data_IF_698583597924
#
_entry.id   IF_698583597924
#
_cell.length_a   1.000
_cell.length_b   1.000
_cell.length_c   1.000
_cell.angle_alpha   90.00
_cell.angle_beta   90.00
_cell.angle_gamma   90.00
#
_symmetry.space_group_name_H-M   'P 1'
#
loop_
_entity.id
_entity.type
_entity.pdbx_description
1 polymer ?
#
# COMPACT_ATOMS: atom_id res chain seq x y z
N UNK A 1 -8.91 -27.44 -41.03
CA UNK A 1 -8.41 -28.25 -40.19
C UNK A 1 -7.36 -27.81 -39.75
N UNK A 2 -6.33 -27.52 -38.48
CA UNK A 2 -4.51 -27.32 -38.46
C UNK A 2 -4.83 -28.23 -37.46
N UNK A 3 -3.10 -28.52 -37.67
CA UNK A 3 -2.75 -29.19 -36.19
C UNK A 3 -2.50 -28.51 -35.10
N UNK A 4 -2.88 -29.25 -34.30
CA UNK A 4 -2.49 -28.73 -32.85
C UNK A 4 -1.36 -27.56 -32.43
N UNK A 5 -1.63 -26.90 -31.65
CA UNK A 5 -0.58 -25.81 -31.51
C UNK A 5 0.65 -26.36 -31.27
N UNK A 6 0.89 -27.34 -30.54
CA UNK A 6 2.01 -28.06 -30.18
C UNK A 6 2.46 -29.28 -30.93
N UNK A 7 1.67 -29.73 -31.92
CA UNK A 7 1.98 -29.83 -33.07
C UNK A 7 3.19 -28.90 -33.80
N UNK A 8 2.52 -27.71 -34.21
CA UNK A 8 3.29 -26.72 -34.83
C UNK A 8 4.41 -26.01 -34.38
N UNK A 9 4.47 -26.13 -32.86
CA UNK A 9 6.04 -25.22 -31.91
C UNK A 9 6.46 -26.12 -31.39
N UNK A 10 6.01 -27.94 -31.27
CA UNK A 10 7.34 -28.52 -31.07
C UNK A 10 7.32 -29.81 -31.40
N UNK A 11 7.12 -29.46 -33.19
CA UNK A 11 7.16 -31.21 -33.96
C UNK A 11 6.59 -32.25 -33.55
N UNK A 12 5.77 -32.53 -32.23
CA UNK A 12 5.01 -33.42 -32.30
C UNK A 12 3.70 -34.00 -32.47
N UNK A 13 3.39 -34.98 -33.50
CA UNK A 13 2.49 -35.39 -34.30
C UNK A 13 1.55 -35.84 -33.24
N UNK A 14 1.78 -36.21 -31.94
CA UNK A 14 1.02 -37.12 -31.52
C UNK A 14 -0.50 -36.79 -30.63
N UNK A 15 -0.40 -35.18 -30.76
CA UNK A 15 -1.78 -34.33 -30.12
C UNK A 15 -2.81 -34.19 -31.63
N UNK A 16 -2.15 -34.75 -33.08
CA UNK A 16 -3.70 -35.29 -33.85
C UNK A 16 -3.88 -33.62 -34.27
N UNK A 17 -4.80 -33.31 -35.25
CA UNK A 17 -5.59 -32.23 -36.01
C UNK A 17 -6.95 -31.94 -35.01
N UNK A 18 -7.04 -30.67 -35.44
CA UNK A 18 -8.20 -29.46 -34.66
C UNK A 18 -8.81 -28.65 -35.64
N UNK A 19 -10.17 -28.45 -35.68
CA UNK A 19 -10.89 -27.29 -36.25
C UNK A 19 -10.10 -26.21 -35.64
N UNK A 20 -9.61 -25.25 -36.31
CA UNK A 20 -9.15 -23.96 -35.58
C UNK A 20 -10.28 -22.88 -35.67
N UNK A 21 -11.05 -22.80 -34.34
CA UNK A 21 -12.09 -22.25 -34.30
C UNK A 21 -12.32 -21.41 -32.89
N UNK A 22 -12.29 -20.03 -32.85
CA UNK A 22 -12.17 -18.80 -31.73
C UNK A 22 -12.95 -19.75 -30.57
N UNK A 23 -12.16 -19.51 -29.24
CA UNK A 23 -12.82 -19.94 -28.30
C UNK A 23 -13.61 -19.01 -27.31
N UNK A 24 -14.63 -19.31 -27.31
CA UNK A 24 -15.43 -17.72 -27.42
C UNK A 24 -15.39 -17.01 -25.71
N UNK A 25 -15.56 -18.02 -24.84
CA UNK A 25 -15.43 -17.94 -23.38
C UNK A 25 -14.04 -17.93 -22.37
N UNK A 26 -13.08 -17.85 -23.34
CA UNK A 26 -11.94 -18.87 -22.87
C UNK A 26 -11.41 -18.17 -21.48
N UNK A 27 -11.63 -16.80 -21.55
CA UNK A 27 -10.93 -16.14 -20.37
C UNK A 27 -12.12 -16.49 -19.10
N UNK A 28 -13.03 -15.92 -19.15
CA UNK A 28 -14.19 -16.69 -18.29
C UNK A 28 -14.05 -18.04 -17.60
N UNK A 29 -13.57 -19.03 -18.71
CA UNK A 29 -13.42 -20.49 -18.06
C UNK A 29 -12.43 -20.55 -17.21
N UNK A 30 -11.02 -19.84 -17.19
CA UNK A 30 -10.00 -19.78 -16.42
C UNK A 30 -10.17 -19.22 -15.26
N UNK A 31 -11.11 -17.96 -14.62
CA UNK A 31 -11.16 -17.43 -13.67
C UNK A 31 -12.66 -18.34 -12.84
N UNK A 32 -12.13 -17.98 -11.61
CA UNK A 32 -13.07 -18.65 -10.51
C UNK A 32 -13.96 -17.29 -10.20
N UNK A 33 -15.43 -17.54 -9.66
CA UNK A 33 -16.04 -16.32 -8.96
C UNK A 33 -15.39 -16.14 -7.35
N UNK A 34 -15.04 -14.66 -7.12
CA UNK A 34 -14.19 -14.25 -6.16
C UNK A 34 -15.31 -14.32 -4.63
N UNK A 35 -15.35 -14.48 -3.97
CA UNK A 35 -15.77 -14.73 -2.83
C UNK A 35 -14.75 -13.70 -1.57
N UNK A 36 -15.61 -12.80 -0.84
CA UNK A 36 -15.36 -12.12 0.15
C UNK A 36 -15.89 -11.89 1.81
N UNK A 37 -15.76 -11.92 2.14
CA UNK A 37 -16.65 -12.20 3.97
C UNK A 37 -15.48 -11.27 4.86
N UNK A 38 -15.98 -10.77 5.99
CA UNK A 38 -15.65 -10.03 7.02
C UNK A 38 -16.47 -9.80 8.50
N UNK A 39 -15.96 -10.69 9.12
CA UNK A 39 -17.33 -9.96 10.48
C UNK A 39 -16.04 -9.91 11.44
N UNK A 40 -17.05 -8.42 12.20
CA UNK A 40 -16.20 -7.92 13.37
C UNK A 40 -17.29 -8.01 14.54
N UNK A 41 -16.86 -7.90 15.51
CA UNK A 41 -17.03 -8.23 16.91
C UNK A 41 -16.40 -6.54 17.48
N UNK A 42 -17.51 -5.65 18.46
CA UNK A 42 -16.96 -5.18 19.04
C UNK A 42 -17.24 -5.24 20.01
N UNK A 43 -16.91 -4.55 21.21
CA UNK A 43 -17.31 -4.12 22.66
C UNK A 43 -16.56 -2.97 22.96
N UNK A 44 -17.76 -2.03 23.36
CA UNK A 44 -17.40 -0.69 24.02
C UNK A 44 -18.14 -0.77 25.08
N UNK A 45 -17.27 0.62 25.94
CA UNK A 45 -17.80 0.56 27.54
C UNK A 45 -17.27 2.52 27.83
N UNK A 46 -17.96 3.24 28.25
CA UNK A 46 -17.69 4.49 28.73
C UNK A 46 -18.37 5.34 30.09
N UNK A 47 -17.77 5.62 30.10
CA UNK A 47 -18.44 7.29 31.23
C UNK A 47 -17.86 8.63 30.69
N UNK A 48 -18.37 9.34 31.83
CA UNK A 48 -18.24 11.03 31.56
C UNK A 48 -16.60 11.34 31.47
N UNK A 49 -15.68 10.34 32.19
CA UNK A 49 -14.20 10.43 31.90
C UNK A 49 -13.40 9.31 31.52
N UNK A 50 -14.21 8.59 30.76
CA UNK A 50 -12.99 7.14 30.63
C UNK A 50 -14.44 6.40 29.03
N UNK A 51 -13.95 6.55 28.22
CA UNK A 51 -14.55 5.50 26.85
C UNK A 51 -13.39 4.89 26.32
N UNK A 52 -13.98 3.67 25.97
CA UNK A 52 -12.52 2.17 25.66
C UNK A 52 -13.71 1.69 24.48
N UNK A 53 -13.11 1.29 23.55
CA UNK A 53 -13.70 0.30 22.04
C UNK A 53 -12.48 -0.60 21.89
N UNK A 54 -13.07 -1.89 21.62
CA UNK A 54 -12.29 -3.01 21.10
C UNK A 54 -13.18 -3.34 20.20
N UNK A 55 -12.47 -3.72 19.02
CA UNK A 55 -12.58 -4.50 17.97
C UNK A 55 -11.69 -5.49 17.28
N UNK A 56 -12.39 -6.80 16.69
CA UNK A 56 -11.48 -7.80 16.29
C UNK A 56 -12.68 -7.77 14.98
N UNK A 57 -11.87 -8.22 13.64
CA UNK A 57 -12.00 -8.20 12.61
C UNK A 57 -11.27 -9.67 11.51
N UNK A 58 -12.36 -10.56 11.42
CA UNK A 58 -11.37 -11.57 10.26
C UNK A 58 -12.13 -11.26 9.19
N UNK A 59 -11.25 -11.09 7.97
CA UNK A 59 -11.72 -10.46 6.50
C UNK A 59 -10.47 -11.43 5.92
N UNK A 60 -11.69 -12.24 4.71
CA UNK A 60 -11.20 -13.42 4.28
C UNK A 60 -11.60 -13.08 2.50
N UNK A 61 -10.59 -12.85 1.84
CA UNK A 61 -11.12 -13.21 0.28
C UNK A 61 -10.24 -14.13 -1.14
N UNK A 62 -11.23 -14.81 -1.00
CA UNK A 62 -11.02 -15.74 -1.96
C UNK A 62 -10.74 -15.20 -3.72
N UNK A 63 -9.82 -14.53 -3.79
CA UNK A 63 -9.83 -13.87 -5.24
C UNK A 63 -10.49 -14.98 -6.46
N UNK A 64 -10.55 -14.04 -7.32
CA UNK A 64 -11.29 -14.75 -8.84
C UNK A 64 -9.72 -15.48 -9.59
N UNK A 65 -8.79 -14.90 -9.23
CA UNK A 65 -7.76 -15.94 -10.03
C UNK A 65 -7.52 -17.20 -8.37
N UNK A 66 -7.64 -18.25 -9.89
CA UNK A 66 -7.66 -19.76 -8.98
C UNK A 66 -6.33 -19.75 -8.16
N UNK A 67 -6.25 -20.32 -6.41
CA UNK A 67 -5.33 -20.55 -5.54
C UNK A 67 -5.21 -19.39 -5.40
N UNK A 68 -5.64 -17.81 -5.69
CA UNK A 68 -5.02 -16.50 -4.94
C UNK A 68 -6.00 -16.27 -3.75
N UNK A 69 -5.54 -15.81 -2.74
CA UNK A 69 -6.48 -15.30 -1.53
C UNK A 69 -5.62 -14.43 -0.65
N UNK A 70 -6.07 -13.64 0.21
CA UNK A 70 -6.32 -12.57 1.09
C UNK A 70 -6.56 -12.63 2.17
N UNK A 71 -6.27 -13.31 3.38
CA UNK A 71 -6.49 -13.16 4.52
C UNK A 71 -6.03 -11.75 6.04
N UNK A 72 -6.81 -11.64 6.40
CA UNK A 72 -6.81 -10.42 7.41
C UNK A 72 -7.05 -10.27 8.40
N UNK A 73 -6.83 -10.28 9.53
CA UNK A 73 -6.97 -10.11 10.74
C UNK A 73 -6.66 -8.57 11.56
N UNK A 74 -7.24 -8.11 12.45
CA UNK A 74 -7.66 -6.74 12.44
C UNK A 74 -8.15 -6.47 14.35
N UNK A 75 -6.92 -5.58 15.08
CA UNK A 75 -7.60 -5.82 16.46
C UNK A 75 -6.99 -4.18 16.50
N UNK A 76 -8.46 -3.45 16.64
CA UNK A 76 -8.37 -2.27 16.84
C UNK A 76 -8.94 -1.34 18.75
N UNK A 77 -8.24 -0.99 18.79
CA UNK A 77 -8.42 -0.72 20.47
C UNK A 77 -8.23 0.96 20.31
N UNK A 78 -9.51 1.82 20.68
CA UNK A 78 -9.63 3.30 21.17
C UNK A 78 -9.99 3.41 22.28
N UNK A 79 -8.87 4.41 22.96
CA UNK A 79 -9.90 4.86 23.95
C UNK A 79 -9.08 6.55 24.47
N UNK A 80 -10.29 6.92 24.98
CA UNK A 80 -10.01 8.32 25.68
C UNK A 80 -10.17 8.85 27.15
N UNK A 81 -9.45 9.17 27.28
CA UNK A 81 -9.47 9.88 29.01
C UNK A 81 -9.79 11.11 29.07
N UNK A 82 -10.61 11.98 29.50
CA UNK A 82 -10.98 13.35 29.73
C UNK A 82 -11.23 13.40 31.76
N UNK A 83 -10.50 14.79 31.49
CA UNK A 83 -10.94 15.50 32.79
C UNK A 83 -10.54 17.34 32.20
N UNK A 84 -11.52 17.62 33.73
CA UNK A 84 -11.76 18.82 32.98
C UNK A 84 -10.45 20.41 32.70
N UNK A 85 -8.82 19.45 32.82
CA UNK A 85 -7.91 20.25 31.64
C UNK A 85 -6.99 19.52 31.35
N UNK A 86 -7.47 17.88 31.55
CA UNK A 86 -6.82 17.01 30.50
C UNK A 86 -7.08 15.79 29.75
N UNK A 87 -7.28 15.85 28.55
CA UNK A 87 -7.59 15.10 27.61
C UNK A 87 -6.68 13.83 26.61
N UNK A 88 -6.10 12.54 26.79
CA UNK A 88 -5.50 11.64 26.63
C UNK A 88 -6.26 10.26 25.77
N UNK A 89 -6.09 10.31 24.87
CA UNK A 89 -6.46 9.66 24.16
C UNK A 89 -5.25 8.64 23.99
N UNK A 90 -5.72 7.27 22.90
CA UNK A 90 -4.62 6.43 22.47
C UNK A 90 -5.84 5.68 21.43
N UNK A 91 -4.90 5.56 20.36
CA UNK A 91 -5.46 4.31 19.46
C UNK A 91 -4.17 3.29 19.00
N UNK A 92 -4.78 2.16 19.00
CA UNK A 92 -3.97 1.32 18.09
C UNK A 92 -4.14 0.31 17.49
N UNK A 93 -4.10 0.29 16.39
CA UNK A 93 -4.21 -0.74 15.26
C UNK A 93 -3.12 -1.85 15.12
N UNK A 94 -3.64 -3.79 14.85
CA UNK A 94 -2.96 -4.51 14.92
C UNK A 94 -3.07 -5.43 13.53
N UNK A 95 -2.57 -5.09 12.83
CA UNK A 95 -3.11 -6.20 11.22
C UNK A 95 -2.02 -7.32 11.06
N UNK A 96 -2.34 -8.58 10.79
CA UNK A 96 -1.87 -9.45 10.63
C UNK A 96 -2.34 -9.79 9.10
N UNK A 97 -2.21 -9.77 8.45
CA UNK A 97 -2.00 -10.09 6.46
C UNK A 97 -1.53 -11.29 5.56
N UNK A 98 -2.07 -12.34 5.78
CA UNK A 98 -1.23 -13.43 5.03
C UNK A 98 -2.01 -13.32 3.33
N UNK A 99 -1.14 -13.38 2.24
CA UNK A 99 -1.16 -13.10 0.82
C UNK A 99 -0.89 -14.74 0.15
N UNK A 100 -1.54 -14.91 -0.36
CA UNK A 100 -1.04 -16.50 -1.17
C UNK A 100 -1.54 -16.30 -2.62
N UNK A 101 -0.27 -16.58 -3.28
CA UNK A 101 -0.46 -16.74 -4.54
C UNK A 101 -0.93 -15.28 -5.46
N UNK A 102 -0.26 -14.43 -4.94
CA UNK A 102 -0.77 -13.18 -5.74
C UNK A 102 -0.38 -13.04 -7.42
N UNK A 103 -1.23 -13.03 -8.28
CA UNK A 103 -1.09 -13.01 -9.33
C UNK A 103 0.13 -12.00 -10.15
N UNK A 104 0.89 -12.70 -11.04
CA UNK A 104 1.52 -10.90 -11.09
C UNK A 104 1.46 -10.43 -12.19
N UNK A 105 1.81 -9.28 -12.44
CA UNK A 105 1.12 -8.47 -13.33
C UNK A 105 2.12 -7.68 -14.02
N UNK A 106 1.62 -7.23 -14.80
CA UNK A 106 2.86 -6.36 -16.36
C UNK A 106 2.53 -7.05 -17.07
N UNK A 107 3.72 -7.17 -18.07
CA UNK A 107 4.04 -7.43 -19.58
C UNK A 107 3.76 -8.69 -19.28
N UNK A 108 4.02 -9.70 -18.21
CA UNK A 108 4.82 -10.91 -18.10
C UNK A 108 3.43 -11.60 -16.69
N UNK A 109 2.69 -10.64 -16.76
CA UNK A 109 1.21 -11.02 -15.51
C UNK A 109 0.46 -11.90 -16.58
N UNK A 110 -0.20 -12.62 -15.85
CA UNK A 110 -1.22 -13.45 -15.74
C UNK A 110 -2.64 -12.74 -17.63
N UNK A 111 -2.88 -11.78 -17.19
CA UNK A 111 -3.77 -10.80 -17.94
C UNK A 111 -2.80 -10.73 -19.28
N UNK A 112 -2.16 -10.51 -19.38
CA UNK A 112 -1.01 -10.27 -20.67
C UNK A 112 -0.87 -11.48 -21.05
N UNK A 113 -0.97 -12.67 -20.72
CA UNK A 113 -0.60 -14.17 -21.77
C UNK A 113 -2.27 -14.29 -22.54
N UNK A 114 -3.08 -14.23 -21.49
CA UNK A 114 -4.23 -14.22 -22.57
C UNK A 114 -4.62 -13.09 -23.64
N UNK A 115 -4.02 -12.11 -23.31
CA UNK A 115 -4.38 -10.64 -24.31
C UNK A 115 -3.49 -11.62 -25.85
N UNK A 116 -2.51 -11.59 -25.21
CA UNK A 116 -1.58 -12.40 -26.24
C UNK A 116 -1.72 -13.50 -27.71
N UNK A 117 -2.39 -14.30 -26.45
CA UNK A 117 -2.79 -15.88 -26.44
C UNK A 117 -3.39 -15.55 -27.85
N UNK A 118 -3.27 -16.57 -29.02
CA UNK A 118 -4.50 -16.89 -30.12
C UNK A 118 -4.89 -17.01 -29.41
N UNK A 119 -6.29 -17.22 -29.96
CA UNK A 119 -7.99 -17.66 -30.13
C UNK A 119 -8.73 -18.63 -29.81
N UNK A 120 -7.97 -19.15 -31.21
CA UNK A 120 -7.64 -20.32 -31.61
C UNK A 120 -6.92 -21.60 -30.66
N UNK A 121 -6.48 -21.18 -29.28
CA UNK A 121 -5.74 -22.06 -28.56
C UNK A 121 -7.29 -22.64 -27.45
N UNK A 122 -6.76 -23.98 -27.01
CA UNK A 122 -7.93 -24.54 -26.01
C UNK A 122 -7.31 -24.34 -24.84
N UNK A 123 -8.21 -23.64 -23.83
CA UNK A 123 -7.41 -24.34 -22.63
C UNK A 123 -7.54 -25.19 -21.98
N UNK A 124 -8.20 -26.57 -22.19
CA UNK A 124 -8.42 -27.73 -21.84
C UNK A 124 -6.87 -28.46 -22.19
N UNK A 125 -6.36 -27.59 -23.85
CA UNK A 125 -4.76 -28.84 -24.19
C UNK A 125 -4.08 -27.80 -22.99
N UNK A 126 -3.94 -26.70 -23.08
CA UNK A 126 -2.93 -26.14 -21.79
C UNK A 126 -3.17 -26.66 -20.49
N UNK A 127 -4.21 -26.79 -19.98
CA UNK A 127 -3.82 -28.05 -18.49
C UNK A 127 -4.09 -29.02 -18.75
N UNK A 128 -4.21 -30.05 -19.73
CA UNK A 128 -4.43 -31.18 -19.63
C UNK A 128 -2.50 -31.76 -19.67
N UNK A 129 -1.93 -31.26 -20.71
CA UNK A 129 -0.94 -31.47 -21.14
C UNK A 129 0.18 -30.26 -20.48
N UNK A 130 0.09 -30.04 -19.63
CA UNK A 130 1.24 -28.56 -18.88
C UNK A 130 2.37 -29.25 -18.94
N UNK A 131 2.99 -30.28 -18.70
CA UNK A 131 4.31 -30.69 -18.21
C UNK A 131 5.09 -30.97 -19.60
N UNK A 132 6.31 -30.98 -19.75
CA UNK A 132 7.53 -31.48 -20.60
C UNK A 132 7.68 -32.65 -20.11
N UNK A 133 8.52 -33.89 -20.29
CA UNK A 133 9.12 -35.02 -20.17
C UNK A 133 9.83 -34.84 -18.27
N UNK A 134 10.59 -33.14 -19.18
CA UNK A 134 11.31 -33.06 -18.01
C UNK A 134 10.76 -32.29 -16.68
N UNK A 135 9.72 -32.12 -16.43
CA UNK A 135 9.18 -32.07 -15.46
C UNK A 135 8.57 -29.89 -15.56
N UNK A 136 9.26 -29.38 -16.64
CA UNK A 136 9.07 -27.98 -17.28
C UNK A 136 7.40 -27.47 -17.51
N UNK A 137 7.13 -26.71 -17.16
CA UNK A 137 5.72 -26.32 -17.62
C UNK A 137 5.73 -25.70 -18.92
N UNK A 138 5.12 -26.83 -19.83
CA UNK A 138 4.91 -26.18 -21.21
C UNK A 138 4.74 -24.74 -21.94
N UNK A 139 5.39 -23.66 -22.60
CA UNK A 139 4.49 -22.83 -22.78
C UNK A 139 3.41 -22.95 -23.97
N UNK A 140 2.85 -21.94 -24.31
CA UNK A 140 1.82 -22.05 -25.20
C UNK A 140 2.36 -21.74 -26.39
N UNK A 141 3.84 -20.75 -26.80
CA UNK A 141 4.51 -20.87 -27.92
C UNK A 141 5.50 -21.58 -28.38
N UNK A 142 5.85 -22.01 -27.40
CA UNK A 142 7.44 -22.48 -27.43
C UNK A 142 8.33 -21.73 -26.54
N UNK A 143 9.82 -22.45 -26.64
CA UNK A 143 10.34 -21.79 -25.07
C UNK A 143 10.94 -20.28 -25.49
N UNK A 144 9.93 -19.52 -24.81
CA UNK A 144 10.14 -18.17 -24.41
C UNK A 144 9.49 -18.01 -22.58
N UNK A 145 10.08 -17.15 -22.11
CA UNK A 145 9.36 -16.45 -20.53
C UNK A 145 8.48 -15.42 -20.98
N UNK A 146 8.03 -15.16 -22.07
CA UNK A 146 7.42 -13.99 -22.12
C UNK A 146 6.07 -14.66 -22.71
N UNK A 147 5.76 -16.25 -22.60
CA UNK A 147 4.37 -16.57 -23.65
C UNK A 147 3.95 -17.83 -22.54
N UNK A 148 3.62 -17.56 -20.87
CA UNK A 148 4.24 -18.73 -20.02
C UNK A 148 2.31 -19.25 -20.35
N UNK A 149 2.04 -20.49 -20.26
CA UNK A 149 1.04 -21.56 -19.62
C UNK A 149 0.38 -20.63 -18.40
N UNK A 150 -1.19 -20.42 -18.04
CA UNK A 150 -1.62 -19.61 -17.49
C UNK A 150 -1.73 -20.26 -16.24
N UNK A 151 -2.12 -21.32 -16.64
CA UNK A 151 -2.25 -22.78 -15.64
C UNK A 151 -0.79 -22.81 -14.92
N UNK A 152 -0.02 -23.04 -15.61
CA UNK A 152 1.54 -22.81 -15.02
C UNK A 152 1.86 -21.99 -14.02
N UNK A 153 1.08 -20.23 -14.18
CA UNK A 153 1.14 -19.52 -13.56
C UNK A 153 0.45 -19.57 -11.96
N UNK A 154 -0.55 -20.60 -12.02
CA UNK A 154 -1.19 -20.62 -11.04
C UNK A 154 -1.04 -21.81 -9.44
N UNK A 155 0.20 -22.88 -10.18
CA UNK A 155 0.25 -23.94 -9.73
C UNK A 155 0.56 -24.05 -8.40
N UNK A 156 -0.11 -24.62 -7.34
CA UNK A 156 0.41 -24.56 -6.05
C UNK A 156 1.64 -24.85 -5.86
N UNK A 157 2.49 -25.58 -6.49
CA UNK A 157 4.16 -25.86 -6.76
C UNK A 157 4.81 -24.08 -7.11
N UNK A 158 3.94 -23.32 -7.63
CA UNK A 158 4.39 -22.79 -8.46
C UNK A 158 3.91 -20.83 -7.78
N UNK A 159 4.42 -20.33 -6.68
CA UNK A 159 3.74 -19.53 -6.18
C UNK A 159 4.45 -18.53 -5.21
N UNK A 160 3.34 -17.78 -4.80
CA UNK A 160 4.06 -16.79 -3.47
C UNK A 160 3.60 -16.44 -2.31
N UNK A 161 4.23 -16.30 -1.37
CA UNK A 161 3.04 -16.17 -0.15
C UNK A 161 3.93 -14.75 0.19
N UNK A 162 2.82 -13.87 0.87
CA UNK A 162 3.34 -12.94 1.90
C UNK A 162 2.52 -13.03 3.43
N UNK A 163 3.52 -12.75 4.34
CA UNK A 163 3.02 -12.71 5.44
C UNK A 163 3.08 -10.72 6.15
N UNK A 164 2.53 -9.90 6.15
CA UNK A 164 2.47 -8.85 6.60
C UNK A 164 2.09 -8.53 8.06
N UNK A 165 3.13 -8.32 9.34
CA UNK A 165 2.39 -7.87 10.35
C UNK A 165 2.75 -6.41 10.59
N UNK A 166 1.56 -5.71 10.91
CA UNK A 166 1.33 -3.91 10.62
C UNK A 166 0.91 -3.45 12.15
N UNK A 167 1.59 -2.66 12.70
CA UNK A 167 1.58 -1.88 14.34
C UNK A 167 1.18 -0.29 13.68
N UNK A 168 -0.57 0.41 13.74
CA UNK A 168 -0.34 1.82 13.35
C UNK A 168 -0.73 2.37 15.16
N UNK A 169 -0.11 2.94 16.23
CA UNK A 169 -0.52 3.07 17.29
C UNK A 169 -0.11 4.67 17.25
N UNK A 170 -0.78 5.65 18.03
CA UNK A 170 -0.90 6.80 18.33
C UNK A 170 -1.72 7.25 19.61
N UNK A 171 -0.81 8.03 20.45
CA UNK A 171 -1.52 8.62 21.47
C UNK A 171 -1.32 9.99 21.39
N UNK A 172 -2.08 10.78 22.08
CA UNK A 172 -2.33 12.20 22.12
C UNK A 172 -3.21 12.50 23.31
N UNK A 173 -2.09 13.58 23.96
CA UNK A 173 -2.26 14.50 25.18
C UNK A 173 -2.94 15.78 25.00
N UNK A 174 -3.90 15.94 25.27
CA UNK A 174 -4.56 17.43 25.33
C UNK A 174 -4.54 18.27 26.70
N UNK A 175 -3.94 18.60 26.62
CA UNK A 175 -3.61 20.41 28.11
C UNK A 175 -4.56 21.44 28.08
N UNK A 176 -5.58 21.56 28.67
CA UNK A 176 -6.11 23.05 28.34
C UNK A 176 -5.58 23.87 29.50
N UNK A 177 -4.45 25.07 29.36
CA UNK A 177 -4.07 25.92 29.63
C UNK A 177 -5.00 27.13 29.95
N UNK A 178 -5.68 27.40 29.56
CA UNK A 178 -6.98 28.87 29.48
C UNK A 178 -8.36 27.65 28.67
N UNK A 179 -9.07 29.01 28.79
CA UNK A 179 -10.08 28.46 28.21
C UNK A 179 -10.02 28.81 26.43
N UNK A 180 -9.35 29.55 25.99
CA UNK A 180 -9.15 29.91 24.89
C UNK A 180 -7.45 28.82 24.12
N UNK A 181 -6.78 28.13 24.95
CA UNK A 181 -5.22 28.08 24.70
C UNK A 181 -5.30 26.31 25.28
N UNK A 182 -4.87 25.63 24.30
CA UNK A 182 -4.46 24.20 24.98
C UNK A 182 -3.20 24.04 23.90
N UNK A 183 -2.57 23.21 24.74
CA UNK A 183 -0.97 22.42 24.75
C UNK A 183 -1.26 20.89 23.93
N UNK A 184 -0.82 20.57 22.90
CA UNK A 184 -1.35 19.40 22.65
C UNK A 184 -0.13 18.76 22.12
N UNK A 185 0.50 17.77 22.42
CA UNK A 185 1.55 16.20 22.11
C UNK A 185 1.14 15.39 21.79
N UNK A 186 1.65 14.62 20.53
CA UNK A 186 1.03 13.95 19.69
C UNK A 186 2.69 12.85 19.51
N UNK A 187 2.39 11.50 19.74
CA UNK A 187 3.07 10.55 18.94
C UNK A 187 2.68 9.54 18.54
N UNK A 188 3.35 9.27 17.06
CA UNK A 188 2.34 8.05 16.34
C UNK A 188 3.64 7.17 15.71
N UNK A 189 3.32 5.59 15.62
CA UNK A 189 4.24 4.98 15.07
C UNK A 189 3.16 4.12 13.81
N UNK A 190 3.62 3.55 12.98
CA UNK A 190 3.92 2.92 11.53
C UNK A 190 4.91 2.02 11.50
N UNK A 191 4.53 1.02 11.78
CA UNK A 191 5.56 -0.28 11.81
C UNK A 191 4.52 -1.65 11.13
N UNK A 192 5.59 -2.04 10.00
CA UNK A 192 4.96 -2.99 9.06
C UNK A 192 6.49 -4.17 9.14
N UNK A 193 5.65 -5.00 8.88
CA UNK A 193 7.38 -6.56 8.32
C UNK A 193 6.54 -7.55 7.47
N UNK A 194 6.91 -7.40 6.45
CA UNK A 194 6.56 -7.73 5.48
C UNK A 194 7.75 -9.42 5.07
N UNK A 195 7.18 -10.75 5.58
CA UNK A 195 8.23 -12.02 4.96
C UNK A 195 7.32 -12.68 3.93
N UNK A 196 8.10 -12.53 2.23
CA UNK A 196 7.95 -12.52 1.47
C UNK A 196 8.73 -13.90 0.52
N UNK A 197 7.77 -14.83 0.07
CA UNK A 197 8.52 -15.93 -0.24
C UNK A 197 7.90 -15.82 -2.12
N UNK A 198 8.77 -16.73 -2.56
CA UNK A 198 8.49 -16.82 -3.84
C UNK A 198 8.94 -17.85 -4.26
N UNK A 199 8.49 -19.42 -4.95
CA UNK A 199 9.02 -20.64 -5.56
C UNK A 199 8.28 -20.91 -6.38
N UNK A 200 8.95 -22.05 -7.34
CA UNK A 200 8.86 -22.32 -8.87
C UNK A 200 9.53 -23.88 -8.63
N UNK A 201 8.79 -24.96 -8.23
CA UNK A 201 9.34 -26.18 -8.67
C UNK A 201 9.04 -26.36 -10.21
N UNK A 202 8.18 -26.29 -10.75
CA UNK A 202 8.06 -26.32 -12.29
C UNK A 202 8.09 -24.60 -12.76
N UNK A 203 9.49 -25.03 -13.21
CA UNK A 203 9.74 -23.67 -14.47
C UNK A 203 9.06 -23.67 -15.67
N UNK A 204 8.52 -22.63 -16.05
CA UNK A 204 8.39 -22.26 -17.40
C UNK A 204 9.65 -22.70 -18.39
N UNK A 205 8.90 -23.07 -19.36
CA UNK A 205 10.67 -23.69 -20.62
C UNK A 205 11.13 -22.53 -21.16
N UNK A 206 12.06 -22.83 -21.23
CA UNK A 206 13.23 -21.54 -21.06
C UNK A 206 13.49 -20.35 -20.07
N UNK A 207 13.04 -20.55 -18.94
CA UNK A 207 13.03 -19.89 -17.80
C UNK A 207 13.98 -20.01 -17.20
N UNK A 208 15.24 -19.00 -16.95
CA UNK A 208 16.45 -18.91 -16.21
C UNK A 208 16.19 -18.06 -15.35
N UNK A 209 15.07 -17.66 -14.04
CA UNK A 209 14.58 -17.32 -12.63
C UNK A 209 14.41 -18.42 -12.20
N UNK A 210 15.00 -17.66 -11.12
CA UNK A 210 15.29 -18.57 -9.83
C UNK A 210 13.96 -19.45 -9.00
N UNK A 211 13.93 -20.02 -8.41
CA UNK A 211 13.32 -21.27 -8.29
C UNK A 211 13.04 -20.73 -6.92
N UNK A 212 13.38 -20.22 -5.65
CA UNK A 212 13.98 -20.03 -4.38
C UNK A 212 13.95 -18.15 -4.39
N UNK A 213 13.11 -17.79 -3.78
CA UNK A 213 13.53 -16.16 -3.36
C UNK A 213 12.36 -16.07 -1.80
N UNK A 214 13.34 -15.49 -1.10
CA UNK A 214 13.08 -14.76 0.31
C UNK A 214 13.24 -14.01 0.84
N UNK A 215 12.47 -12.65 0.72
CA UNK A 215 12.92 -11.66 1.35
C UNK A 215 11.58 -11.30 2.86
N UNK A 216 12.81 -10.76 3.89
CA UNK A 216 12.20 -9.67 5.11
C UNK A 216 12.23 -8.75 5.16
N UNK A 217 11.22 -7.69 4.93
CA UNK A 217 11.65 -6.16 4.84
C UNK A 217 10.98 -5.72 6.27
N UNK A 218 11.39 -4.57 7.00
CA UNK A 218 10.16 -4.14 7.56
C UNK A 218 10.66 -2.36 7.44
N UNK A 219 9.66 -1.77 7.80
CA UNK A 219 9.11 -0.25 7.76
C UNK A 219 8.81 0.36 8.78
N UNK A 220 9.40 1.41 9.13
CA UNK A 220 9.37 2.31 10.11
C UNK A 220 9.17 3.52 10.32
N UNK A 221 7.91 4.35 10.29
CA UNK A 221 7.86 5.45 10.27
C UNK A 221 7.37 5.89 11.80
N UNK A 222 8.04 7.12 12.69
CA UNK A 222 7.94 7.40 13.52
C UNK A 222 7.34 9.00 13.49
N UNK A 223 6.60 9.68 14.40
CA UNK A 223 6.10 10.91 14.32
C UNK A 223 5.93 11.52 15.89
N UNK A 224 6.27 12.96 15.72
CA UNK A 224 5.95 13.44 17.37
C UNK A 224 5.93 14.68 16.84
N UNK A 225 4.77 15.22 17.95
CA UNK A 225 4.45 17.07 17.52
C UNK A 225 3.76 17.53 18.56
N UNK A 226 4.17 18.53 18.90
CA UNK A 226 3.79 19.43 20.22
C UNK A 226 2.97 20.53 19.51
N UNK A 227 1.95 20.70 19.55
CA UNK A 227 1.01 21.76 19.14
C UNK A 227 0.59 22.76 20.20
N UNK A 228 0.79 24.17 20.01
CA UNK A 228 0.18 25.12 20.96
C UNK A 228 -1.12 25.59 19.94
N UNK A 229 -2.42 25.66 20.60
CA UNK A 229 -3.33 25.98 19.92
C UNK A 229 -4.38 26.87 20.33
N UNK A 230 -4.49 28.33 19.60
CA UNK A 230 -5.15 29.26 20.15
C UNK A 230 -6.44 29.02 19.36
N UNK A 231 -7.62 29.66 20.46
CA UNK A 231 -9.22 29.79 20.13
C UNK A 231 -9.93 30.74 20.22
N UNK A 232 -10.45 32.14 20.11
CA UNK A 232 -11.18 32.97 20.99
C UNK A 232 -11.62 34.02 19.92
N UNK A 233 -12.98 34.04 20.13
CA UNK A 233 -13.79 35.54 19.74
C UNK A 233 -13.42 36.67 20.53
N UNK A 234 -13.21 37.63 19.82
CA UNK A 234 -13.38 39.37 20.10
C UNK A 234 -14.19 40.16 19.56
N UNK A 235 -15.53 40.08 19.83
CA UNK A 235 -16.92 41.00 19.24
C UNK A 235 -17.06 39.92 17.93
N UNK A 236 -17.16 41.02 16.98
CA UNK A 236 -17.40 39.96 15.42
C UNK A 236 -16.24 39.24 14.69
N UNK A 237 -15.20 39.24 15.72
CA UNK A 237 -13.77 38.73 15.11
C UNK A 237 -13.25 37.30 15.84
N UNK A 238 -13.83 36.37 15.16
CA UNK A 238 -13.20 34.68 15.60
C UNK A 238 -11.55 34.78 15.03
N UNK A 239 -10.74 34.53 15.95
CA UNK A 239 -8.91 33.92 15.90
C UNK A 239 -9.33 32.85 16.28
N UNK A 240 -8.64 31.63 15.20
CA UNK A 240 -8.46 30.20 15.55
C UNK A 240 -6.43 30.17 15.38
N UNK A 241 -5.63 29.75 15.75
CA UNK A 241 -3.94 29.80 15.82
C UNK A 241 -3.31 28.29 16.34
N UNK A 242 -2.84 27.85 15.37
CA UNK A 242 -2.02 26.71 16.07
C UNK A 242 -0.40 27.16 15.42
N UNK A 243 0.14 26.88 16.16
CA UNK A 243 1.55 26.90 16.39
C UNK A 243 2.69 25.76 16.54
N UNK A 244 3.25 25.02 15.65
CA UNK A 244 3.76 23.77 16.65
C UNK A 244 5.12 23.10 15.82
N UNK A 245 5.30 22.06 16.31
CA UNK A 245 7.13 21.72 15.80
C UNK A 245 6.91 20.03 15.66
N UNK A 246 7.49 19.39 14.62
CA UNK A 246 7.67 17.97 14.32
C UNK A 246 8.40 17.39 13.83
N UNK A 247 8.57 16.18 14.41
CA UNK A 247 10.03 15.19 13.70
C UNK A 247 9.29 13.93 13.73
N UNK A 248 10.29 13.72 12.13
CA UNK A 248 9.17 12.47 11.79
C UNK A 248 10.49 11.47 11.04
N UNK A 249 10.48 10.62 11.62
CA UNK A 249 11.96 9.46 11.34
C UNK A 249 11.27 8.38 10.50
N UNK A 250 11.83 8.41 9.12
CA UNK A 250 11.55 7.08 8.56
C UNK A 250 12.44 6.22 8.76
N UNK A 251 12.07 4.79 8.71
CA UNK A 251 13.39 3.72 8.14
C UNK A 251 13.33 2.37 7.74
N UNK A 252 14.02 2.01 6.72
CA UNK A 252 13.65 0.87 5.73
C UNK A 252 14.66 -0.35 5.67
N UNK A 253 14.63 -1.54 6.13
CA UNK A 253 15.70 -2.06 6.41
C UNK A 253 14.79 -3.74 5.51
N UNK A 254 15.66 -4.27 4.78
CA UNK A 254 15.26 -5.18 3.90
C UNK A 254 16.80 -6.47 3.83
N UNK A 255 16.47 -7.92 3.80
CA UNK A 255 17.33 -8.74 3.29
C UNK A 255 16.82 -9.51 2.36
N UNK A 256 17.17 -9.92 1.30
CA UNK A 256 16.85 -10.89 0.52
C UNK A 256 18.02 -11.88 0.00
N UNK A 257 17.15 -12.72 0.10
CA UNK A 257 18.51 -14.29 -0.19
C UNK A 257 17.94 -14.95 -1.27
N UNK A 258 18.20 -15.18 -2.63
CA UNK A 258 18.08 -15.84 -4.00
C UNK A 258 19.05 -17.32 -3.83
N UNK A 259 18.32 -18.07 -3.86
CA UNK A 259 18.77 -19.59 -3.82
C UNK A 259 18.85 -20.42 -5.12
N UNK A 260 18.68 -19.57 -6.69
CA UNK A 260 18.93 -20.05 -7.52
C UNK A 260 18.01 -21.29 -7.94
N UNK A 261 18.59 -22.25 -8.83
CA UNK A 261 18.04 -23.35 -8.98
C UNK A 261 18.05 -24.67 -7.66
N UNK A 262 16.89 -25.38 -7.64
CA UNK A 262 17.21 -26.17 -6.71
C UNK A 262 17.92 -27.58 -7.24
N UNK A 263 18.37 -28.07 -6.34
CA UNK A 263 19.78 -29.22 -6.38
C UNK A 263 18.23 -30.58 -6.11
N UNK A 264 17.51 -30.14 -5.51
CA UNK A 264 16.72 -31.70 -5.11
C UNK A 264 15.54 -31.08 -5.33
N UNK A 265 14.60 -31.74 -5.75
CA UNK A 265 13.04 -31.52 -7.09
C UNK A 265 12.01 -31.46 -5.30
N UNK A 266 11.40 -30.51 -5.48
CA UNK A 266 10.20 -30.94 -4.37
C UNK A 266 10.19 -30.61 -2.94
N UNK A 267 12.56 -29.82 -2.92
CA UNK A 267 12.65 -29.30 -1.53
C UNK A 267 12.67 -27.99 -1.48
N UNK A 268 11.83 -27.00 -1.51
CA UNK A 268 11.82 -25.75 -1.10
C UNK A 268 12.29 -25.09 0.13
N UNK A 269 13.98 -25.23 0.13
CA UNK A 269 14.79 -24.59 0.78
C UNK A 269 16.08 -23.68 0.49
N UNK A 270 16.26 -22.80 0.82
CA UNK A 270 17.10 -21.73 0.79
C UNK A 270 18.76 -22.59 0.50
N UNK A 271 18.94 -23.63 0.92
CA UNK A 271 19.53 -24.27 1.33
C UNK A 271 20.18 -25.55 0.23
N UNK A 272 19.14 -25.51 -0.54
CA UNK A 272 18.59 -26.83 -1.69
C UNK A 272 19.37 -26.04 -3.43
N UNK A 273 19.69 -24.52 -3.16
CA UNK A 273 19.78 -23.82 -4.55
C UNK A 273 21.35 -24.09 -4.81
N UNK A 274 21.20 -24.05 -6.17
CA UNK A 274 22.98 -24.06 -6.28
C UNK A 274 23.76 -22.54 -6.57
N UNK A 275 22.84 -21.65 -5.96
CA UNK A 275 23.23 -20.12 -5.52
C UNK A 275 22.27 -19.88 -4.43
N UNK A 276 23.28 -18.98 -3.45
CA UNK A 276 23.35 -18.35 -2.16
C UNK A 276 23.69 -17.59 -2.13
N UNK A 277 23.00 -16.03 -2.58
CA UNK A 277 22.91 -14.96 -3.20
C UNK A 277 22.11 -14.49 -2.03
N UNK A 278 22.68 -13.17 -1.19
CA UNK A 278 22.06 -12.53 -0.14
C UNK A 278 22.47 -10.90 -0.54
N UNK A 279 21.33 -9.79 -0.38
CA UNK A 279 21.42 -8.80 -0.27
C UNK A 279 20.42 -7.94 0.61
N UNK A 280 21.69 -7.07 0.99
CA UNK A 280 20.86 -6.18 1.85
C UNK A 280 20.62 -4.71 1.61
N UNK A 281 19.53 -4.43 2.03
CA UNK A 281 18.88 -2.77 1.60
C UNK A 281 18.46 -1.77 2.54
N UNK A 282 19.04 -0.26 2.74
CA UNK A 282 18.21 0.08 4.05
C UNK A 282 18.16 1.51 3.74
N UNK A 283 17.20 2.15 4.90
CA UNK A 283 17.81 3.63 4.12
C UNK A 283 16.57 4.66 5.34
N UNK A 284 17.07 5.61 5.83
CA UNK A 284 17.02 6.24 6.78
C UNK A 284 17.02 7.88 6.43
N UNK A 285 15.55 8.30 6.88
CA UNK A 285 15.23 9.89 6.69
C UNK A 285 14.31 10.54 8.13
N UNK A 286 14.95 11.51 8.14
CA UNK A 286 14.47 12.50 9.45
C UNK A 286 14.20 13.67 8.74
N UNK A 287 12.84 14.43 9.25
CA UNK A 287 12.43 15.70 8.77
C UNK A 287 12.46 16.30 10.32
N UNK A 288 12.55 17.46 10.50
CA UNK A 288 12.46 18.44 11.59
C UNK A 288 11.31 19.34 10.88
N UNK A 289 10.18 20.06 11.53
CA UNK A 289 9.83 20.93 11.06
C UNK A 289 8.89 22.16 12.05
N UNK A 290 9.43 23.19 11.68
CA UNK A 290 8.55 24.24 12.63
C UNK A 290 7.26 24.52 11.62
N UNK A 291 5.81 24.54 12.21
CA UNK A 291 4.88 25.16 11.40
C UNK A 291 3.98 26.50 12.11
N UNK A 292 2.80 26.67 11.46
CA UNK A 292 2.02 27.81 12.02
C UNK A 292 0.58 27.98 11.00
N UNK A 293 -0.42 28.16 11.34
CA UNK A 293 -1.54 28.80 10.81
C UNK A 293 -2.27 29.42 11.75
N UNK A 294 -3.39 30.43 10.98
CA UNK A 294 -3.68 31.28 11.55
C UNK A 294 -4.95 31.23 10.84
N UNK A 295 -6.41 31.42 11.35
CA UNK A 295 -7.79 31.84 10.36
C UNK A 295 -8.46 32.66 11.06
N UNK A 296 -8.65 33.82 10.72
CA UNK A 296 -9.32 35.16 10.80
C UNK A 296 -10.84 35.07 10.54
N UNK A 297 -11.64 34.91 11.57
CA UNK A 297 -12.81 35.39 10.34
C UNK A 297 -13.90 36.20 10.95
N UNK A 298 -14.95 37.09 9.82
CA UNK A 298 -14.98 38.41 10.51
C UNK A 298 -16.60 38.09 10.61
N UNK A 299 -17.33 38.34 11.67
CA UNK A 299 -19.22 37.97 11.19
C UNK A 299 -19.32 36.88 11.42
N UNK A 300 -18.50 35.63 10.90
CA UNK A 300 -18.71 34.46 10.61
C UNK A 300 -19.13 34.36 8.59
N UNK A 301 -18.42 35.77 8.08
CA UNK A 301 -19.03 36.21 6.55
C UNK A 301 -17.73 36.03 5.95
N UNK A 302 -16.52 36.52 6.45
CA UNK A 302 -15.48 37.12 6.09
C UNK A 302 -14.38 35.87 6.38
N UNK A 303 -13.03 34.86 5.67
CA UNK A 303 -12.57 34.54 6.51
C UNK A 303 -11.51 34.17 6.13
N UNK A 304 -10.23 34.64 6.65
CA UNK A 304 -8.74 34.76 5.69
C UNK A 304 -7.89 33.52 7.01
N UNK A 305 -7.20 32.25 6.06
CA UNK A 305 -6.41 31.77 6.18
C UNK A 305 -5.07 31.68 5.98
N UNK A 306 -3.84 31.54 6.72
CA UNK A 306 -2.65 31.75 6.56
C UNK A 306 -2.34 30.61 6.69
N UNK A 307 -1.50 29.94 6.36
CA UNK A 307 -0.31 29.20 7.12
C UNK A 307 1.20 29.20 6.47
N UNK A 308 2.15 28.53 7.34
CA UNK A 308 3.09 28.48 6.59
C UNK A 308 4.19 27.24 7.63
N UNK A 309 4.95 26.38 6.68
CA UNK A 309 6.01 25.54 7.02
C UNK A 309 7.18 25.47 6.66
N UNK A 310 8.02 25.33 7.79
CA UNK A 310 9.05 24.99 7.13
C UNK A 310 10.03 24.07 7.61
N UNK A 311 10.50 23.00 7.08
CA UNK A 311 11.31 21.65 7.08
C UNK A 311 12.31 21.50 6.69
N UNK A 312 13.30 20.99 7.81
CA UNK A 312 14.66 20.53 7.54
C UNK A 312 14.87 18.92 7.48
N UNK A 313 14.96 18.53 6.01
CA UNK A 313 15.50 17.12 5.71
C UNK A 313 16.70 16.43 5.83
N UNK A 314 16.99 15.51 6.67
CA UNK A 314 18.09 14.82 6.57
C UNK A 314 18.78 14.50 4.89
N UNK A 315 17.89 14.36 3.80
CA UNK A 315 18.04 14.12 2.68
C UNK A 315 18.71 15.08 1.74
N UNK A 316 18.83 16.04 2.09
CA UNK A 316 19.50 17.44 1.25
C UNK A 316 20.66 17.65 2.06
N UNK A 317 21.46 18.48 1.08
CA UNK A 317 22.84 19.43 1.58
C UNK A 317 22.56 20.03 2.73
N UNK A 318 23.71 20.21 3.67
CA UNK A 318 22.98 21.31 4.90
C UNK A 318 22.93 22.56 4.60
N UNK A 319 23.65 23.13 2.94
CA UNK A 319 23.44 24.75 2.70
C UNK A 319 21.51 24.66 2.21
N UNK A 320 20.89 23.63 1.85
CA UNK A 320 19.56 23.64 1.13
C UNK A 320 18.69 22.85 1.90
N UNK A 321 18.97 21.97 3.33
CA UNK A 321 17.88 21.63 3.42
C UNK A 321 16.82 21.73 3.90
N UNK A 322 16.58 23.35 4.17
CA UNK A 322 15.23 24.07 4.47
C UNK A 322 14.78 24.40 3.83
N UNK A 323 13.29 24.57 3.52
CA UNK A 323 12.28 24.98 2.78
C UNK A 323 11.22 25.43 3.24
N UNK A 324 10.46 26.34 2.91
CA UNK A 324 9.68 27.21 3.41
C UNK A 324 7.89 27.22 2.42
N UNK A 325 6.71 26.57 3.47
CA UNK A 325 5.87 26.24 2.32
C UNK A 325 4.86 27.11 2.83
N UNK A 326 4.94 28.63 2.42
CA UNK A 326 2.95 29.83 2.36
C UNK A 326 2.02 29.10 2.07
N UNK A 327 1.39 29.38 2.54
CA UNK A 327 -0.05 29.70 1.75
C UNK A 327 -1.19 31.02 2.42
N UNK A 328 -2.07 31.40 1.42
CA UNK A 328 -2.93 32.11 2.08
C UNK A 328 -4.31 31.81 1.62
N UNK A 329 -5.29 32.09 1.98
CA UNK A 329 -6.53 31.67 1.20
C UNK A 329 -7.51 32.60 1.65
N UNK A 330 -8.82 32.98 0.77
CA UNK A 330 -9.54 34.40 1.64
C UNK A 330 -10.88 33.46 0.75
N UNK A 331 -12.14 33.85 1.70
CA UNK A 331 -12.96 33.21 1.60
C UNK A 331 -14.29 33.97 2.10
N UNK A 332 -15.41 34.60 1.10
CA UNK A 332 -16.35 35.10 1.87
C UNK A 332 -18.04 34.46 1.60
N UNK A 333 -18.81 34.33 2.31
CA UNK A 333 -19.68 34.12 2.27
C UNK A 333 -20.90 35.26 1.59
N UNK A 334 -21.10 35.44 0.66
CA UNK A 334 -21.90 36.43 0.10
C UNK A 334 -23.14 36.77 -0.02
N UNK A 335 -23.91 35.63 0.01
CA UNK A 335 -25.30 35.91 0.93
C UNK A 335 -25.30 36.21 2.04
N UNK A 336 -24.70 36.18 2.55
CA UNK A 336 -24.71 37.17 4.21
C UNK A 336 -23.96 38.21 4.45
N UNK A 337 -23.56 38.47 3.37
CA UNK A 337 -22.81 40.40 2.89
C UNK A 337 -23.54 40.85 2.14
N UNK A 338 -24.26 40.55 1.34
CA UNK A 338 -25.22 41.03 -0.35
C UNK A 338 -26.84 40.34 0.08
N UNK A 339 -28.35 41.28 -0.25
CA UNK A 339 -29.20 41.06 -0.47
C UNK A 339 -29.20 39.70 -2.17
N UNK A 340 -29.46 38.49 -1.73
CA UNK A 340 -29.24 38.11 -2.96
C UNK A 340 -30.73 37.72 -3.23
N UNK A 341 -31.15 37.26 -4.91
CA UNK A 341 -32.32 37.07 -5.07
C UNK A 341 -32.68 35.68 -4.60
N UNK A 342 -33.78 35.46 -4.28
CA UNK A 342 -34.74 34.46 -4.03
C UNK A 342 -34.32 33.24 -4.57
N UNK A 343 -33.98 32.68 -5.75
CA UNK A 343 -33.43 31.58 -6.17
C UNK A 343 -32.39 31.26 -5.42
N UNK A 344 -31.24 32.23 -4.51
CA UNK A 344 -30.03 31.88 -4.20
C UNK A 344 -30.31 31.70 -2.94
N UNK A 345 -29.85 30.65 -2.20
CA UNK A 345 -29.68 30.02 -0.58
C UNK A 345 -28.49 30.49 0.13
N UNK A 346 -27.40 30.40 -1.06
CA UNK A 346 -26.44 30.36 -0.29
C UNK A 346 -25.39 30.57 -1.50
N UNK A 347 -24.32 31.40 -1.24
CA UNK A 347 -23.37 31.86 -2.31
C UNK A 347 -22.22 31.90 -1.24
N UNK A 348 -20.82 31.08 -1.82
CA UNK A 348 -19.97 31.11 -1.08
C UNK A 348 -18.57 31.04 -2.34
N UNK A 349 -17.47 32.83 -1.85
CA UNK A 349 -16.55 32.51 -3.26
C UNK A 349 -15.59 32.35 -2.64
N UNK A 350 -14.31 32.00 -2.90
CA UNK A 350 -13.26 31.29 -2.06
C UNK A 350 -11.56 31.60 -3.59
N UNK A 351 -10.64 32.19 -2.70
CA UNK A 351 -8.88 32.16 -3.49
C UNK A 351 -8.47 31.88 -2.68
N UNK A 352 -7.08 31.01 -3.47
CA UNK A 352 -6.61 30.46 -2.33
C UNK A 352 -4.61 30.54 -3.23
N UNK A 353 -3.73 30.92 -2.44
CA UNK A 353 -2.34 30.62 -3.36
C UNK A 353 -1.44 29.87 -1.82
N UNK A 354 -0.99 28.90 -2.75
CA UNK A 354 0.12 28.10 -2.18
C UNK A 354 1.51 27.81 -3.02
N UNK A 355 2.65 27.61 -2.12
CA UNK A 355 3.91 27.19 -2.97
C UNK A 355 3.76 25.66 -2.30
N UNK A 356 4.07 25.18 -2.58
CA UNK A 356 4.57 23.61 -2.02
C UNK A 356 5.86 23.08 -2.50
N UNK A 357 7.02 22.03 -1.84
CA UNK A 357 7.92 21.76 -1.93
C UNK A 357 8.34 20.42 -2.13
N UNK A 358 8.94 19.41 -2.25
CA UNK A 358 9.56 18.31 -1.69
C UNK A 358 10.71 17.82 -1.65
N UNK A 359 11.06 17.08 -1.13
CA UNK A 359 12.83 16.62 -0.85
C UNK A 359 12.87 15.52 -1.59
N UNK A 360 13.94 14.69 -1.96
CA UNK A 360 14.47 13.63 -2.50
C UNK A 360 14.01 12.36 -1.47
N UNK A 361 14.65 11.46 -2.15
CA UNK A 361 14.91 9.89 -1.63
C UNK A 361 15.90 10.16 -1.08
N UNK A 362 16.79 9.42 0.02
CA UNK A 362 17.66 9.50 0.83
C UNK A 362 19.06 8.78 0.05
N UNK A 363 20.44 9.56 0.32
CA UNK A 363 21.30 9.02 -0.53
C UNK A 363 21.35 9.17 -1.67
N UNK A 364 20.64 10.46 -2.29
CA UNK A 364 20.73 10.87 -3.96
C UNK A 364 21.76 11.85 -3.84
N UNK A 365 22.69 12.31 -3.17
CA UNK A 365 23.85 13.51 -3.29
C UNK A 365 24.93 13.32 -3.54
N UNK A 366 24.98 11.73 -3.67
CA UNK A 366 26.38 11.79 -4.73
C UNK A 366 25.75 11.21 -5.84
N UNK A 367 26.95 11.53 -7.16
CA UNK A 367 26.65 10.73 -8.33
C UNK A 367 27.23 9.28 -8.46
N UNK A 368 26.63 8.28 -8.31
CA UNK A 368 27.17 6.98 -8.36
C UNK A 368 27.04 6.34 -10.03
N UNK A 369 28.20 5.90 -10.69
CA UNK A 369 27.99 5.67 -12.23
C UNK A 369 27.69 3.67 -11.38
N UNK A 370 27.01 3.20 -12.21
CA UNK A 370 26.77 1.88 -11.89
C UNK A 370 26.63 0.99 -13.18
#
# INVERSE_FOLDING_TARGET
MVDNWKNVIYGNTDYGQYALLPQDDYIKEFYDTGVQYSNTVTASAGSDKLTGRLSFTDSRNNGIVPNHSINRQYFDLNTEFKSDFLTIGAKANYMIEKTNNAPAQGSYGLMSQFITMPRGIRLSDLSTDMFKSNGQVQNWTGPAENYTNPYGMILPDNGNKNTRNRFLGQIKASLKLTSYLNLTGRVGVDWYNDQYRKYAIHQSDGSTASQYVHSETSHKDFTADLILNFNKTFGDFGVTANLGTSVENQSYEGLAGDAGTFQITDFIWMGNGDKREASESFYKKEIQSVFGNASLSWKSMLYLDVTGRNDWSSTLPKENRSYFYPSVSLSGIISEMLKMPEWTDYLKVRASWAKVGNDTDPYKLAYAYS
#
